data_IF_472031110347
#
_entry.id   IF_472031110347
#
_cell.length_a   1.000
_cell.length_b   1.000
_cell.length_c   1.000
_cell.angle_alpha   90.00
_cell.angle_beta   90.00
_cell.angle_gamma   90.00
#
_symmetry.space_group_name_H-M   'P 1'
#
loop_
_entity.id
_entity.type
_entity.pdbx_description
1 polymer ?
#
# COMPACT_ATOMS: atom_id res chain seq x y z
N UNK A 1 33.28 26.56 -5.29
CA UNK A 1 32.21 25.24 -5.89
C UNK A 1 33.67 24.82 -7.12
N UNK A 2 32.96 24.09 -7.61
CA UNK A 2 34.11 23.31 -8.68
C UNK A 2 33.88 22.84 -10.33
N UNK A 3 34.51 22.57 -10.95
CA UNK A 3 33.67 22.67 -12.17
C UNK A 3 33.18 21.23 -12.01
N UNK A 4 31.93 21.06 -12.87
CA UNK A 4 31.08 20.14 -13.58
C UNK A 4 31.29 19.48 -14.46
N UNK A 5 30.65 18.30 -15.29
CA UNK A 5 30.44 18.00 -16.29
C UNK A 5 28.71 17.66 -16.72
N UNK A 6 28.16 17.98 -17.58
CA UNK A 6 27.05 17.68 -17.92
C UNK A 6 26.92 17.05 -18.91
N UNK A 7 25.95 16.06 -18.84
CA UNK A 7 26.01 14.53 -20.03
C UNK A 7 24.65 14.41 -20.13
N UNK A 8 24.48 13.24 -21.22
CA UNK A 8 23.06 12.66 -21.61
C UNK A 8 23.41 11.48 -22.29
N UNK A 9 22.55 10.40 -22.32
CA UNK A 9 22.14 9.13 -23.29
C UNK A 9 22.57 9.42 -24.63
N UNK A 10 22.53 10.34 -25.49
CA UNK A 10 23.15 10.87 -26.65
C UNK A 10 24.41 11.58 -27.03
N UNK A 11 25.30 11.76 -25.82
CA UNK A 11 26.55 11.78 -26.22
C UNK A 11 26.60 13.27 -26.10
N UNK A 12 25.84 13.82 -25.56
CA UNK A 12 25.88 15.87 -25.63
C UNK A 12 26.47 15.96 -24.19
N UNK A 13 27.24 16.75 -23.88
CA UNK A 13 28.12 16.94 -22.99
C UNK A 13 28.44 18.85 -22.80
N UNK A 14 28.44 19.52 -21.80
CA UNK A 14 28.71 20.60 -21.40
C UNK A 14 29.42 20.56 -20.31
N UNK A 15 30.40 21.39 -20.07
CA UNK A 15 31.63 22.09 -18.90
C UNK A 15 30.64 22.82 -18.38
N UNK A 16 30.92 23.02 -17.37
CA UNK A 16 30.30 24.40 -16.19
C UNK A 16 31.63 24.39 -15.14
N UNK A 17 31.98 26.02 -15.47
CA UNK A 17 33.02 26.26 -14.79
C UNK A 17 32.34 27.18 -13.86
N UNK A 18 32.55 27.26 -11.94
CA UNK A 18 32.63 28.00 -11.13
C UNK A 18 33.20 29.85 -11.43
N UNK A 19 32.19 30.45 -10.80
CA UNK A 19 32.09 32.34 -11.86
C UNK A 19 31.86 32.76 -12.93
N UNK A 20 30.73 32.06 -13.58
CA UNK A 20 30.32 32.15 -14.83
C UNK A 20 29.02 33.21 -14.32
N UNK A 21 28.13 33.14 -15.51
CA UNK A 21 26.87 34.28 -14.92
C UNK A 21 25.97 33.58 -14.63
N UNK A 22 25.92 31.95 -14.26
CA UNK A 22 25.19 31.01 -14.33
C UNK A 22 25.15 30.23 -13.33
N UNK A 23 24.65 29.84 -11.95
CA UNK A 23 24.45 29.08 -10.90
C UNK A 23 24.44 27.86 -12.02
N UNK A 24 25.62 26.95 -11.38
CA UNK A 24 25.39 25.37 -11.79
C UNK A 24 24.06 24.86 -12.14
N UNK A 25 23.04 24.88 -10.88
CA UNK A 25 21.79 24.21 -11.08
C UNK A 25 21.19 25.25 -12.20
N UNK A 26 20.72 26.20 -12.38
CA UNK A 26 20.05 26.67 -13.65
C UNK A 26 20.67 26.36 -15.05
N UNK A 27 21.92 25.99 -15.00
CA UNK A 27 23.20 25.79 -16.08
C UNK A 27 22.75 24.08 -16.95
N UNK A 28 22.45 23.75 -15.43
CA UNK A 28 21.79 22.16 -15.72
C UNK A 28 21.04 22.04 -16.26
N UNK A 29 19.78 22.82 -15.55
CA UNK A 29 18.30 22.83 -16.33
C UNK A 29 18.16 22.96 -17.64
N UNK A 30 18.52 24.38 -17.78
CA UNK A 30 18.98 24.69 -19.62
C UNK A 30 19.28 23.26 -20.20
N UNK A 31 20.41 22.72 -19.44
CA UNK A 31 20.95 21.73 -20.95
C UNK A 31 19.85 20.75 -20.79
N UNK A 32 19.10 20.17 -19.70
CA UNK A 32 18.09 19.12 -19.74
C UNK A 32 17.04 19.43 -20.69
N UNK A 33 16.55 21.17 -20.50
CA UNK A 33 15.26 21.67 -21.51
C UNK A 33 15.78 21.68 -22.84
N UNK A 34 17.24 21.47 -22.94
CA UNK A 34 17.43 22.08 -24.69
C UNK A 34 18.01 20.54 -25.37
N UNK A 35 18.18 19.43 -24.23
CA UNK A 35 18.20 18.08 -24.69
C UNK A 35 17.56 17.53 -24.42
N UNK A 36 16.47 17.45 -23.94
CA UNK A 36 15.14 16.52 -23.62
C UNK A 36 14.63 16.50 -24.73
N UNK A 37 14.29 14.95 -25.31
CA UNK A 37 13.30 14.34 -26.54
C UNK A 37 12.78 12.83 -26.02
N UNK A 38 12.41 13.05 -26.44
CA UNK A 38 11.73 11.42 -26.43
C UNK A 38 12.24 10.09 -26.00
N UNK A 39 13.20 10.10 -26.98
CA UNK A 39 14.50 9.22 -27.06
C UNK A 39 15.45 9.47 -25.84
N UNK A 40 15.49 10.65 -25.49
CA UNK A 40 16.51 10.92 -24.35
C UNK A 40 16.22 11.20 -22.98
N UNK A 41 16.58 10.06 -22.25
CA UNK A 41 16.20 9.73 -21.05
C UNK A 41 16.67 9.49 -19.77
N UNK A 42 18.03 10.29 -19.72
CA UNK A 42 19.09 9.92 -18.84
C UNK A 42 19.71 11.47 -18.72
N UNK A 43 19.90 12.41 -17.50
CA UNK A 43 20.90 13.45 -17.68
C UNK A 43 21.90 12.97 -16.69
N UNK A 44 22.95 13.42 -16.69
CA UNK A 44 24.00 13.40 -15.61
C UNK A 44 24.40 14.57 -15.34
N UNK A 45 25.13 14.53 -13.98
CA UNK A 45 26.78 15.41 -13.69
C UNK A 45 27.47 14.80 -13.27
N UNK A 46 28.62 14.98 -13.75
CA UNK A 46 29.50 14.42 -13.04
C UNK A 46 30.44 15.36 -12.25
N UNK A 47 31.40 15.20 -11.20
CA UNK A 47 32.23 15.91 -10.04
C UNK A 47 33.24 15.03 -10.16
N UNK A 48 34.27 14.99 -11.57
CA UNK A 48 35.49 14.64 -11.77
C UNK A 48 36.66 14.65 -10.58
N UNK A 49 36.43 15.92 -9.99
CA UNK A 49 37.42 16.09 -8.67
C UNK A 49 37.32 14.54 -7.53
N UNK A 50 35.94 14.62 -7.35
CA UNK A 50 35.77 13.82 -6.61
C UNK A 50 34.89 12.38 -6.49
N UNK A 51 35.35 12.31 -8.20
CA UNK A 51 34.99 10.97 -8.42
C UNK A 51 33.32 10.42 -8.10
N UNK A 52 32.56 11.84 -8.46
CA UNK A 52 31.35 10.94 -7.60
C UNK A 52 29.96 11.59 -9.60
N UNK A 53 29.17 10.97 -9.57
CA UNK A 53 28.34 11.38 -10.51
C UNK A 53 26.91 11.34 -10.03
N UNK A 54 25.80 11.65 -10.42
CA UNK A 54 24.41 11.70 -10.25
C UNK A 54 23.86 11.84 -12.10
N UNK A 55 23.13 10.87 -11.82
CA UNK A 55 22.34 10.48 -13.37
C UNK A 55 20.78 10.62 -12.94
N UNK A 56 19.69 11.42 -13.46
CA UNK A 56 18.41 11.14 -13.42
C UNK A 56 18.44 10.42 -14.43
N UNK A 57 17.45 9.64 -14.13
CA UNK A 57 17.05 8.49 -14.90
C UNK A 57 15.32 8.46 -15.30
N UNK A 58 14.69 9.24 -15.88
CA UNK A 58 13.18 10.22 -16.42
C UNK A 58 12.24 8.63 -16.85
N UNK A 59 12.74 7.93 -17.77
CA UNK A 59 11.67 6.50 -17.86
C UNK A 59 11.62 5.70 -16.86
N UNK A 60 12.35 5.41 -15.41
CA UNK A 60 12.34 4.88 -14.68
C UNK A 60 12.18 5.26 -13.38
N UNK A 61 11.80 6.54 -13.67
CA UNK A 61 11.67 7.41 -12.04
C UNK A 61 12.29 7.15 -11.30
N UNK A 62 13.47 6.91 -11.59
CA UNK A 62 15.17 6.78 -10.83
C UNK A 62 16.01 7.70 -10.72
N UNK A 63 17.13 7.53 -9.58
CA UNK A 63 17.95 8.62 -9.83
C UNK A 63 18.86 7.70 -9.27
N UNK A 64 20.36 7.60 -10.10
CA UNK A 64 21.68 6.76 -9.84
C UNK A 64 22.50 7.68 -9.27
N UNK A 65 23.53 7.34 -8.33
CA UNK A 65 24.51 7.80 -7.81
C UNK A 65 25.83 6.75 -7.79
N UNK A 66 26.73 7.35 -8.70
CA UNK A 66 27.88 6.43 -8.89
C UNK A 66 29.15 6.75 -8.08
N UNK A 67 29.75 6.36 -7.35
CA UNK A 67 31.21 7.14 -6.60
C UNK A 67 32.59 6.00 -6.99
N UNK A 68 33.80 6.50 -7.61
CA UNK A 68 34.89 5.84 -8.05
C UNK A 68 35.28 5.68 -8.84
N UNK A 69 36.16 5.92 -9.54
CA UNK A 69 36.48 5.41 -11.27
C UNK A 69 36.75 4.16 -11.46
N UNK A 70 37.48 3.42 -11.04
CA UNK A 70 38.09 2.12 -10.78
C UNK A 70 37.53 0.81 -10.47
N UNK A 71 36.94 1.45 -9.20
CA UNK A 71 35.59 0.59 -8.52
C UNK A 71 34.12 1.22 -8.35
N UNK A 72 33.95 1.24 -9.59
CA UNK A 72 32.23 2.02 -9.40
C UNK A 72 31.56 1.92 -8.26
N UNK A 73 31.24 2.41 -6.93
CA UNK A 73 29.70 1.61 -6.24
C UNK A 73 28.78 2.55 -6.66
N UNK A 74 27.75 2.03 -7.18
CA UNK A 74 26.55 2.50 -7.85
C UNK A 74 25.49 2.28 -6.84
N UNK A 75 24.39 3.30 -6.54
CA UNK A 75 23.37 3.38 -5.67
C UNK A 75 22.45 3.72 -6.49
N UNK A 76 20.88 3.63 -5.90
CA UNK A 76 19.58 3.82 -6.09
C UNK A 76 19.00 4.62 -5.32
N UNK A 77 17.78 5.37 -6.05
CA UNK A 77 16.60 6.08 -5.08
C UNK A 77 15.36 6.35 -6.20
N UNK A 78 14.28 6.01 -5.82
CA UNK A 78 13.03 5.77 -6.74
C UNK A 78 13.09 7.40 -6.02
N UNK A 79 12.22 8.01 -7.12
CA UNK A 79 11.68 9.39 -7.35
C UNK A 79 10.09 9.36 -6.98
N UNK A 80 9.79 10.41 -5.91
CA UNK A 80 8.28 9.91 -5.69
C UNK A 80 7.29 11.05 -5.78
N UNK A 81 8.08 12.39 -6.09
CA UNK A 81 7.48 13.49 -7.31
C UNK A 81 8.24 13.98 -8.42
N UNK A 82 7.97 14.95 -8.85
CA UNK A 82 8.37 15.27 -9.95
C UNK A 82 9.55 16.51 -9.91
N UNK A 83 9.31 16.90 -8.52
CA UNK A 83 10.04 17.92 -7.68
C UNK A 83 11.29 17.36 -7.41
N UNK A 84 11.42 15.99 -6.97
CA UNK A 84 12.80 15.21 -6.26
C UNK A 84 14.19 15.31 -7.54
N UNK A 85 13.33 15.01 -8.60
CA UNK A 85 15.09 15.36 -9.58
C UNK A 85 15.51 16.71 -9.75
N UNK A 86 14.72 17.62 -9.88
CA UNK A 86 15.15 19.11 -9.62
C UNK A 86 16.31 19.09 -8.26
N UNK A 87 15.78 18.96 -6.81
CA UNK A 87 16.07 18.56 -5.26
C UNK A 87 17.51 17.93 -5.77
N UNK A 88 17.22 16.74 -5.88
CA UNK A 88 18.50 16.05 -5.87
C UNK A 88 19.88 16.69 -7.03
N UNK A 89 19.20 17.24 -7.88
CA UNK A 89 20.39 17.70 -8.65
C UNK A 89 20.94 19.01 -7.96
N UNK A 90 20.53 19.96 -7.36
CA UNK A 90 20.65 20.97 -6.79
C UNK A 90 21.45 20.71 -5.37
N UNK A 91 21.06 19.68 -4.70
CA UNK A 91 21.71 18.95 -3.34
C UNK A 91 23.05 18.81 -3.92
N UNK A 92 23.58 17.87 -5.30
CA UNK A 92 23.97 17.25 -5.62
C UNK A 92 25.40 18.37 -6.26
N UNK A 93 24.95 19.21 -7.05
CA UNK A 93 25.60 20.15 -7.35
C UNK A 93 25.91 21.47 -6.14
N UNK A 94 25.52 21.73 -4.96
CA UNK A 94 25.85 22.06 -3.68
C UNK A 94 27.05 21.60 -2.57
N UNK A 95 26.87 20.25 -2.22
CA UNK A 95 27.45 19.62 -1.36
C UNK A 95 27.90 18.14 -1.76
N UNK A 96 27.78 17.66 -3.28
CA UNK A 96 27.98 16.14 -3.42
C UNK A 96 27.25 15.03 -3.02
N UNK A 97 27.92 13.65 -2.87
CA UNK A 97 26.92 13.09 -1.85
C UNK A 97 26.82 12.99 -0.25
N UNK A 98 27.19 13.94 0.23
CA UNK A 98 26.96 14.36 1.70
C UNK A 98 25.79 14.88 1.64
N UNK A 99 25.60 15.89 0.61
CA UNK A 99 24.41 16.69 0.43
C UNK A 99 23.32 16.07 0.13
N UNK A 100 23.44 14.77 -0.52
CA UNK A 100 22.69 13.73 -1.19
C UNK A 100 22.11 12.60 -0.32
N UNK A 101 23.03 12.94 1.16
CA UNK A 101 22.35 11.73 2.20
C UNK A 101 21.30 11.68 3.25
N UNK A 102 20.73 13.15 3.40
CA UNK A 102 20.16 13.21 4.31
C UNK A 102 18.35 13.00 4.26
N UNK A 103 17.95 12.58 2.51
CA UNK A 103 16.88 12.44 2.30
C UNK A 103 16.57 10.42 2.08
N UNK A 104 16.01 10.31 3.08
CA UNK A 104 15.77 8.53 2.55
C UNK A 104 16.45 7.50 2.19
N UNK A 105 16.34 6.68 2.00
CA UNK A 105 17.86 5.16 2.17
C UNK A 105 18.04 5.65 0.58
N UNK A 106 19.15 4.87 0.19
CA UNK A 106 19.66 4.97 -1.03
C UNK A 106 19.97 2.89 -1.12
N UNK A 107 19.66 2.48 -2.51
CA UNK A 107 19.55 1.11 -2.72
C UNK A 107 20.49 0.56 -3.62
N UNK A 108 20.98 -0.40 -3.23
CA UNK A 108 22.36 -1.07 -3.28
C UNK A 108 22.74 -1.44 -4.92
N UNK A 109 21.09 -1.52 -5.27
CA UNK A 109 21.43 -2.06 -7.51
C UNK A 109 20.30 -2.60 -7.50
N UNK A 110 20.29 -2.52 -9.05
CA UNK A 110 19.28 -2.71 -9.86
C UNK A 110 18.22 -3.29 -9.68
N UNK A 111 18.42 -4.55 -8.78
CA UNK A 111 17.66 -5.39 -7.37
C UNK A 111 16.60 -4.86 -6.72
N UNK A 112 17.38 -3.94 -6.25
CA UNK A 112 16.26 -3.06 -4.94
C UNK A 112 15.77 -2.21 -5.56
N UNK A 113 16.16 -1.42 -6.74
CA UNK A 113 15.28 -0.27 -7.56
C UNK A 113 14.33 -1.15 -7.82
N UNK A 114 13.61 -2.37 -8.28
CA UNK A 114 12.78 -3.16 -8.86
C UNK A 114 11.80 -3.23 -7.58
N UNK A 115 12.79 -4.19 -6.92
CA UNK A 115 11.39 -4.23 -5.85
C UNK A 115 10.77 -3.51 -5.13
N UNK A 116 11.70 -1.93 -4.79
CA UNK A 116 11.02 -0.69 -4.41
C UNK A 116 10.04 -0.09 -5.52
N UNK A 117 10.47 -0.24 -6.48
CA UNK A 117 9.43 0.24 -7.99
C UNK A 117 8.01 -0.37 -7.75
N UNK A 118 8.22 -1.29 -7.72
CA UNK A 118 6.60 -2.67 -7.42
C UNK A 118 6.06 -2.38 -6.34
N UNK A 119 6.50 -1.81 -5.34
CA UNK A 119 6.43 -1.82 -3.99
C UNK A 119 5.09 -0.48 -4.25
N UNK A 120 6.06 0.54 -4.87
CA UNK A 120 5.21 1.47 -5.18
C UNK A 120 4.50 2.18 -6.08
N UNK A 121 4.39 1.33 -7.00
CA UNK A 121 3.28 0.63 -7.70
C UNK A 121 1.43 0.32 -7.24
N UNK A 122 2.34 -0.58 -6.18
CA UNK A 122 1.46 -1.27 -5.19
C UNK A 122 0.86 -0.56 -4.14
N UNK A 123 1.47 0.58 -3.91
CA UNK A 123 1.04 1.49 -2.89
C UNK A 123 0.34 2.26 -3.51
N UNK A 124 -0.21 2.28 -5.21
CA UNK A 124 -1.04 3.11 -5.49
C UNK A 124 -2.27 2.32 -5.66
N UNK A 125 -2.20 0.81 -5.57
CA UNK A 125 -3.71 0.11 -5.82
C UNK A 125 -4.39 0.49 -4.56
N UNK A 126 -5.81 -0.02 -5.60
CA UNK A 126 -6.94 -0.01 -4.80
C UNK A 126 -7.59 -0.42 -3.21
N UNK A 127 -6.39 -1.96 -3.45
CA UNK A 127 -6.28 -2.56 -2.53
C UNK A 127 -5.50 -2.41 -0.88
N UNK A 128 -4.41 -2.14 -1.43
CA UNK A 128 -3.53 -1.17 -0.92
C UNK A 128 -4.26 0.03 -0.16
N UNK A 129 -5.28 0.61 -0.64
CA UNK A 129 -5.55 1.97 -0.81
C UNK A 129 -7.49 1.66 0.34
N UNK A 130 -7.55 0.74 0.28
CA UNK A 130 -8.58 -0.06 1.06
C UNK A 130 -8.53 -0.01 2.24
N UNK A 131 -9.19 0.51 3.22
CA UNK A 131 -9.54 0.31 4.57
C UNK A 131 -9.45 -1.15 4.67
N UNK A 132 -8.96 -1.78 5.66
CA UNK A 132 -9.46 -3.54 6.13
C UNK A 132 -10.54 -3.37 6.60
N UNK A 133 -10.78 -2.42 7.51
CA UNK A 133 -12.69 -2.85 7.72
C UNK A 133 -13.30 -2.75 6.71
N UNK A 134 -13.49 -1.71 5.66
CA UNK A 134 -14.13 -1.20 4.60
C UNK A 134 -13.94 -2.91 3.25
N UNK A 135 -12.99 -3.20 3.65
CA UNK A 135 -12.34 -4.82 2.84
C UNK A 135 -13.12 -5.45 3.13
N UNK A 136 -13.07 -5.72 4.83
CA UNK A 136 -14.16 -7.22 5.14
C UNK A 136 -15.40 -7.01 4.99
N UNK A 137 -15.66 -5.65 5.01
CA UNK A 137 -17.46 -5.43 5.02
C UNK A 137 -17.73 -6.14 3.27
N UNK A 138 -16.85 -5.22 2.26
CA UNK A 138 -17.32 -5.14 0.86
C UNK A 138 -17.21 -6.83 1.15
N UNK A 139 -16.23 -7.51 1.59
CA UNK A 139 -15.87 -8.96 0.92
C UNK A 139 -16.89 -10.33 2.13
N UNK A 140 -17.32 -9.48 2.61
CA UNK A 140 -18.59 -10.45 3.35
C UNK A 140 -19.87 -10.21 2.43
N UNK A 141 -20.13 -9.21 1.93
CA UNK A 141 -20.99 -9.13 0.70
C UNK A 141 -21.20 -9.78 -0.12
N UNK A 142 -19.80 -9.48 -0.58
CA UNK A 142 -19.33 -10.46 -1.97
C UNK A 142 -19.62 -11.67 -1.92
N UNK A 143 -19.07 -12.85 -0.68
CA UNK A 143 -19.28 -13.51 -0.25
C UNK A 143 -20.60 -14.33 -0.24
N UNK A 144 -21.81 -13.58 -0.08
CA UNK A 144 -23.00 -13.66 0.22
C UNK A 144 -23.36 -13.08 -1.57
N UNK A 145 -23.05 -12.51 -2.18
CA UNK A 145 -23.72 -12.42 -3.53
C UNK A 145 -23.13 -13.83 -4.24
N UNK A 146 -22.00 -14.08 -3.83
CA UNK A 146 -21.80 -15.45 -4.46
C UNK A 146 -21.99 -16.83 -4.03
N UNK A 147 -23.39 -16.41 -2.95
CA UNK A 147 -24.17 -17.60 -2.73
C UNK A 147 -23.56 -18.27 -1.38
N UNK A 148 -22.16 -17.87 -0.69
CA UNK A 148 -21.66 -18.14 0.53
C UNK A 148 -21.64 -17.51 1.62
N UNK A 149 -21.48 -18.53 2.60
CA UNK A 149 -21.32 -17.41 3.83
C UNK A 149 -19.97 -17.05 4.64
N UNK A 150 -19.53 -16.30 5.34
CA UNK A 150 -18.12 -16.04 6.13
C UNK A 150 -17.75 -17.25 7.23
N UNK A 151 -17.07 -17.79 6.40
CA UNK A 151 -16.40 -18.64 7.44
C UNK A 151 -15.65 -18.56 8.81
N UNK A 152 -16.14 -18.90 10.23
CA UNK A 152 -15.70 -18.72 11.20
C UNK A 152 -14.35 -20.21 11.23
N UNK A 153 -13.10 -20.37 11.14
CA UNK A 153 -12.36 -21.45 11.13
C UNK A 153 -11.06 -21.03 12.43
N UNK A 154 -10.42 -21.41 13.86
CA UNK A 154 -9.40 -21.25 14.02
C UNK A 154 -9.28 -20.02 14.78
N UNK A 155 -10.73 -19.20 14.76
CA UNK A 155 -10.08 -17.80 15.12
C UNK A 155 -9.73 -16.70 13.96
N UNK A 156 -10.49 -17.09 12.86
CA UNK A 156 -10.29 -16.33 11.37
C UNK A 156 -11.48 -16.39 11.17
N UNK A 157 -11.81 -15.18 10.31
CA UNK A 157 -12.95 -15.20 9.47
C UNK A 157 -12.73 -15.59 7.82
N UNK A 158 -12.94 -16.47 7.23
CA UNK A 158 -12.25 -16.80 5.67
C UNK A 158 -13.77 -16.00 4.72
N UNK A 159 -13.33 -15.42 4.24
CA UNK A 159 -14.19 -14.41 2.80
C UNK A 159 -13.57 -14.98 1.70
N UNK A 160 -14.65 -15.88 0.59
CA UNK A 160 -14.51 -16.38 -0.54
C UNK A 160 -15.21 -15.97 -2.00
N UNK A 161 -14.49 -15.50 -2.63
CA UNK A 161 -16.23 -15.55 -3.93
C UNK A 161 -14.87 -15.56 -5.24
N UNK A 162 -15.61 -15.74 -6.39
CA UNK A 162 -15.04 -16.06 -7.56
C UNK A 162 -16.10 -15.35 -8.66
N UNK A 163 -14.87 -15.74 -10.05
CA UNK A 163 -15.99 -15.21 -11.16
C UNK A 163 -16.62 -16.35 -11.87
N UNK A 164 -17.07 -17.02 -11.78
CA UNK A 164 -17.57 -18.59 -12.03
C UNK A 164 -17.22 -19.47 -13.44
N UNK A 165 -15.77 -18.94 -13.90
CA UNK A 165 -14.73 -19.00 -14.56
C UNK A 165 -13.61 -19.39 -13.98
N UNK A 166 -13.09 -19.73 -12.73
CA UNK A 166 -11.93 -20.19 -12.38
C UNK A 166 -10.91 -19.10 -11.17
N UNK A 167 -11.22 -17.90 -11.51
CA UNK A 167 -10.51 -17.03 -11.21
C UNK A 167 -11.00 -16.44 -9.51
N UNK A 168 -10.39 -16.30 -8.50
CA UNK A 168 -11.01 -16.16 -7.23
C UNK A 168 -10.07 -15.35 -6.05
N UNK A 169 -10.70 -14.66 -5.30
CA UNK A 169 -10.32 -13.91 -3.90
C UNK A 169 -10.55 -14.89 -3.21
N UNK A 170 -9.45 -15.07 -1.91
CA UNK A 170 -10.22 -15.47 -0.81
C UNK A 170 -9.04 -14.44 0.32
N UNK A 171 -9.80 -14.41 1.14
CA UNK A 171 -9.71 -13.49 2.48
C UNK A 171 -9.71 -14.06 4.10
N UNK A 172 -8.49 -14.08 4.67
CA UNK A 172 -8.68 -14.64 6.00
C UNK A 172 -8.32 -13.29 7.11
N UNK A 173 -9.49 -13.16 8.06
CA UNK A 173 -9.03 -12.23 8.78
C UNK A 173 -8.92 -12.52 10.21
N UNK A 174 -8.19 -12.25 11.27
CA UNK A 174 -8.64 -12.35 12.45
C UNK A 174 -8.92 -11.28 13.38
N UNK A 175 -9.38 -11.71 14.04
CA UNK A 175 -10.11 -10.10 14.96
C UNK A 175 -9.11 -9.27 15.60
N UNK A 176 -8.55 -9.19 15.77
CA UNK A 176 -7.11 -8.62 16.08
C UNK A 176 -6.54 -7.47 14.56
N UNK A 177 -7.48 -7.77 13.58
CA UNK A 177 -6.95 -7.19 12.33
C UNK A 177 -6.42 -7.59 11.44
N UNK A 178 -5.57 -8.38 11.57
CA UNK A 178 -3.89 -9.06 10.86
C UNK A 178 -4.93 -9.83 10.09
N UNK A 179 -4.85 -10.25 8.78
CA UNK A 179 -5.33 -10.61 7.65
C UNK A 179 -4.20 -10.79 6.75
N UNK A 180 -4.96 -12.07 5.59
CA UNK A 180 -4.12 -12.64 4.46
C UNK A 180 -5.05 -12.48 3.53
N UNK A 181 -4.87 -11.97 2.28
CA UNK A 181 -5.98 -11.58 0.95
C UNK A 181 -5.01 -12.64 0.06
N UNK A 182 -5.68 -13.48 -0.58
CA UNK A 182 -5.17 -14.62 -2.10
C UNK A 182 -6.00 -13.86 -3.11
N UNK A 183 -5.50 -13.98 -4.18
CA UNK A 183 -5.78 -13.67 -5.20
C UNK A 183 -5.74 -14.57 -6.30
N UNK A 184 -6.93 -15.31 -7.01
CA UNK A 184 -6.08 -16.66 -7.91
C UNK A 184 -6.40 -15.75 -9.67
N UNK A 185 -5.83 -15.53 -10.44
CA UNK A 185 -5.96 -15.44 -12.12
C UNK A 185 -5.55 -16.15 -12.71
N UNK A 186 -6.62 -16.94 -13.13
CA UNK A 186 -5.84 -18.35 -13.78
C UNK A 186 -5.53 -18.09 -15.39
N UNK A 187 -5.84 -16.47 -16.12
CA UNK A 187 -5.39 -16.16 -16.94
C UNK A 187 -4.02 -15.55 -17.16
N UNK A 188 -3.08 -14.74 -15.71
CA UNK A 188 -2.56 -14.19 -15.69
C UNK A 188 -0.94 -15.00 -15.93
N UNK A 189 -0.11 -14.29 -16.32
CA UNK A 189 0.90 -15.18 -16.28
C UNK A 189 1.83 -14.81 -15.65
N UNK A 190 1.38 -14.50 -14.25
CA UNK A 190 1.99 -15.05 -12.78
C UNK A 190 1.27 -16.59 -12.22
N UNK A 191 0.41 -17.31 -12.88
CA UNK A 191 -0.51 -18.52 -12.72
C UNK A 191 1.07 -19.56 -13.03
N UNK A 192 1.54 -20.26 -12.02
CA UNK A 192 2.00 -21.45 -11.57
C UNK A 192 1.71 -22.23 -11.02
N UNK A 193 0.49 -22.66 -10.82
CA UNK A 193 -0.33 -23.79 -10.12
C UNK A 193 0.17 -24.56 -10.58
N UNK A 194 0.71 -25.25 -11.93
CA UNK A 194 1.42 -26.44 -11.79
C UNK A 194 2.88 -26.76 -11.51
N UNK A 195 3.27 -25.87 -10.36
CA UNK A 195 4.81 -25.80 -9.82
C UNK A 195 4.57 -25.37 -8.76
N UNK A 196 4.60 -26.67 -7.83
CA UNK A 196 4.38 -26.80 -6.52
C UNK A 196 5.26 -25.38 -5.57
N UNK A 197 6.91 -25.64 -6.27
CA UNK A 197 7.55 -24.84 -5.27
C UNK A 197 7.18 -23.11 -5.93
N UNK A 198 7.63 -23.29 -7.03
CA UNK A 198 6.65 -21.53 -7.75
C UNK A 198 5.69 -21.38 -6.36
N UNK A 199 4.81 -21.80 -5.82
CA UNK A 199 3.34 -21.45 -5.57
C UNK A 199 3.76 -21.07 -4.14
N UNK A 200 4.54 -22.37 -3.54
CA UNK A 200 5.07 -22.04 -2.30
C UNK A 200 5.80 -20.80 -2.13
N UNK A 201 6.87 -20.62 -3.01
CA UNK A 201 7.49 -19.67 -3.15
C UNK A 201 6.84 -18.01 -3.05
N UNK A 202 5.89 -18.26 -3.60
CA UNK A 202 4.79 -16.97 -3.39
C UNK A 202 4.40 -16.25 -2.13
N UNK A 203 4.64 -16.61 -1.00
CA UNK A 203 4.14 -16.67 -0.04
C UNK A 203 5.16 -16.53 0.94
N UNK A 204 6.73 -16.64 0.42
CA UNK A 204 7.52 -16.45 1.62
C UNK A 204 7.80 -14.76 1.79
N UNK A 205 7.97 -14.90 2.97
CA UNK A 205 8.07 -13.20 4.14
C UNK A 205 6.61 -13.05 4.52
N UNK A 206 5.87 -14.35 4.62
CA UNK A 206 4.33 -14.34 4.88
C UNK A 206 4.72 -14.74 6.53
N UNK A 207 4.11 -14.12 7.48
CA UNK A 207 4.29 -14.70 8.78
C UNK A 207 3.69 -16.15 9.01
N UNK A 208 4.30 -16.82 9.74
CA UNK A 208 4.67 -18.80 9.69
C UNK A 208 2.39 -18.64 10.11
N UNK A 209 2.06 -17.93 11.44
CA UNK A 209 0.85 -17.96 11.55
C UNK A 209 -0.15 -17.56 10.54
N UNK A 210 -0.05 -16.85 9.58
CA UNK A 210 -0.76 -16.32 8.53
C UNK A 210 -0.96 -17.99 7.40
N UNK A 211 0.53 -18.23 7.42
CA UNK A 211 0.63 -19.08 6.24
C UNK A 211 -0.67 -20.34 6.80
N UNK A 212 -0.13 -20.61 8.07
CA UNK A 212 -1.27 -21.91 8.49
C UNK A 212 -2.81 -21.66 8.09
N UNK A 213 -3.17 -20.27 7.36
CA UNK A 213 -4.83 -20.04 7.70
C UNK A 213 -4.88 -20.56 5.94
N UNK A 214 -3.91 -21.07 5.28
CA UNK A 214 -3.83 -21.33 4.24
C UNK A 214 -3.03 -23.09 3.61
N UNK A 215 -2.91 -23.46 4.56
CA UNK A 215 -2.49 -24.75 4.43
C UNK A 215 -3.85 -26.00 4.81
N UNK A 216 -3.73 -26.74 4.02
CA UNK A 216 -4.54 -27.87 4.18
C UNK A 216 -6.17 -27.21 4.20
N UNK A 217 -5.98 -26.57 3.66
CA UNK A 217 -7.78 -25.62 3.65
C UNK A 217 -8.43 -26.84 2.88
N UNK A 218 -9.96 -26.76 3.08
CA UNK A 218 -10.81 -27.47 2.24
C UNK A 218 -10.86 -27.54 0.81
N UNK A 219 -10.86 -27.94 -0.05
CA UNK A 219 -10.92 -27.50 -1.45
C UNK A 219 -12.35 -26.95 -1.65
N UNK A 220 -12.70 -25.70 -2.36
CA UNK A 220 -14.12 -25.26 -2.57
C UNK A 220 -13.79 -24.53 -3.73
N UNK A 221 -15.71 -24.27 -4.41
CA UNK A 221 -14.89 -23.86 -6.04
C UNK A 221 -14.60 -22.52 -5.82
N UNK A 222 -14.28 -21.52 -4.66
CA UNK A 222 -13.33 -20.74 -4.22
C UNK A 222 -12.04 -20.66 -4.21
N UNK A 223 -11.91 -21.72 -3.56
CA UNK A 223 -10.47 -22.04 -2.68
C UNK A 223 -9.76 -23.29 -3.40
N UNK A 224 -9.16 -22.88 -4.37
CA UNK A 224 -8.17 -23.60 -5.14
C UNK A 224 -7.50 -24.27 -4.45
N UNK A 225 -7.15 -25.47 -4.37
CA UNK A 225 -5.58 -26.00 -3.77
C UNK A 225 -4.79 -26.79 -4.92
N UNK A 226 -2.96 -26.47 -4.31
CA UNK A 226 -1.93 -26.82 -4.89
C UNK A 226 -0.88 -27.57 -4.26
N UNK A 227 -0.52 -29.00 -4.28
CA UNK A 227 0.20 -29.84 -3.66
C UNK A 227 1.60 -28.49 -2.65
N UNK A 228 1.64 -28.86 -1.69
CA UNK A 228 2.90 -28.55 -0.96
C UNK A 228 4.23 -28.95 -1.50
N UNK A 229 5.63 -28.48 -1.20
CA UNK A 229 6.67 -28.97 -1.57
C UNK A 229 7.08 -29.43 -0.33
N UNK A 230 6.54 -29.31 1.11
CA UNK A 230 6.95 -30.05 2.71
C UNK A 230 5.64 -30.71 2.49
N UNK A 231 4.92 -31.27 1.72
CA UNK A 231 3.89 -32.19 2.36
C UNK A 231 2.24 -31.45 2.38
N UNK A 232 1.17 -32.13 2.00
CA UNK A 232 -0.20 -30.96 2.11
C UNK A 232 -0.56 -30.42 0.68
N UNK A 233 -1.48 -29.47 0.89
CA UNK A 233 -1.42 -28.43 0.48
C UNK A 233 -1.88 -27.02 0.81
N UNK A 234 -1.95 -25.98 -0.57
CA UNK A 234 -1.51 -24.81 -0.06
C UNK A 234 -2.67 -24.28 -1.17
N UNK A 235 -3.50 -23.50 -0.28
CA UNK A 235 -4.16 -22.67 -1.77
C UNK A 235 -3.74 -22.22 -2.84
N UNK A 236 -3.71 -22.00 -3.67
CA UNK A 236 -3.07 -21.36 -5.24
C UNK A 236 -3.21 -19.93 -5.31
N UNK A 237 -2.16 -19.20 -5.72
CA UNK A 237 -2.57 -17.89 -5.57
C UNK A 237 -2.01 -17.12 -6.92
N UNK A 238 -1.88 -16.37 -7.38
CA UNK A 238 -1.36 -14.93 -8.32
C UNK A 238 -0.74 -14.23 -7.42
N UNK A 239 -1.49 -13.65 -6.49
CA UNK A 239 -1.33 -12.50 -5.59
C UNK A 239 -1.74 -13.29 -3.77
N UNK A 240 -0.71 -12.43 -3.52
CA UNK A 240 -0.61 -12.63 -1.93
C UNK A 240 -0.46 -11.73 -0.84
N UNK A 241 -1.41 -11.06 -0.05
CA UNK A 241 -1.49 -9.79 -0.02
C UNK A 241 -1.54 -9.64 2.10
N UNK A 242 -0.76 -9.67 2.76
CA UNK A 242 -0.54 -9.58 4.33
C UNK A 242 -1.47 -7.88 4.73
N UNK A 243 -1.86 -8.28 5.59
CA UNK A 243 -2.42 -7.53 6.59
C UNK A 243 -1.88 -7.05 8.46
N UNK A 244 -0.50 -7.74 8.60
CA UNK A 244 -0.10 -7.65 9.58
C UNK A 244 0.32 -5.90 9.94
N UNK A 245 -0.33 -5.47 9.43
CA UNK A 245 0.45 -3.85 9.14
C UNK A 245 -0.22 -2.82 8.69
N UNK A 246 0.35 -2.35 7.34
CA UNK A 246 -0.04 -1.97 6.02
C UNK A 246 -0.30 -2.88 5.27
N UNK A 247 -1.53 -3.09 4.02
CA UNK A 247 -1.52 -3.95 3.64
C UNK A 247 -0.05 -3.96 2.41
N UNK A 248 0.45 -4.93 2.10
CA UNK A 248 1.77 -5.18 2.03
C UNK A 248 1.41 -6.84 1.16
N UNK A 249 2.52 -6.44 -0.31
CA UNK A 249 2.96 -7.85 -1.10
C UNK A 249 3.56 -8.71 -0.34
N UNK A 250 3.67 -9.80 -0.44
CA UNK A 250 4.39 -10.74 0.18
C UNK A 250 5.89 -10.97 -0.20
N UNK A 251 6.75 -10.95 0.16
CA UNK A 251 8.16 -10.75 -0.33
C UNK A 251 8.55 -11.75 -1.40
N UNK A 252 7.80 -12.70 -0.98
CA UNK A 252 7.97 -14.02 -2.32
C UNK A 252 7.15 -13.60 -3.91
N UNK A 253 6.29 -12.97 -3.62
CA UNK A 253 5.24 -12.84 -4.72
C UNK A 253 6.20 -11.41 -5.70
N UNK A 254 7.15 -10.59 -4.83
CA UNK A 254 7.95 -9.25 -5.27
C UNK A 254 9.11 -10.12 -6.17
N UNK A 255 9.47 -10.96 -5.12
CA UNK A 255 10.61 -11.51 -6.15
C UNK A 255 10.37 -12.29 -7.40
N UNK A 256 8.88 -13.04 -7.28
CA UNK A 256 8.28 -13.18 -8.82
C UNK A 256 7.72 -12.71 -9.74
N UNK A 257 7.57 -11.36 -9.10
CA UNK A 257 7.13 -9.90 -10.21
C UNK A 257 8.58 -9.81 -11.31
N UNK A 258 9.39 -9.88 -9.94
CA UNK A 258 11.06 -9.32 -10.21
C UNK A 258 11.50 -10.48 -11.47
N UNK A 259 11.52 -11.62 -11.62
CA UNK A 259 12.02 -12.77 -12.12
C UNK A 259 11.26 -12.47 -13.41
N UNK A 260 9.88 -12.38 -13.27
CA UNK A 260 9.19 -12.62 -14.45
C UNK A 260 8.99 -11.58 -15.52
N UNK A 261 9.46 -10.19 -14.74
CA UNK A 261 9.55 -8.71 -15.60
C UNK A 261 7.82 -8.86 -15.26
N UNK A 262 6.97 -8.92 -14.68
CA UNK A 262 5.89 -8.50 -14.46
C UNK A 262 5.39 -7.42 -14.02
N UNK A 263 3.93 -6.49 -13.43
CA UNK A 263 3.78 -5.89 -12.54
C UNK A 263 2.90 -6.40 -11.69
N UNK A 264 2.23 -5.45 -10.99
CA UNK A 264 1.06 -5.25 -9.70
C UNK A 264 0.31 -5.89 -10.69
N UNK A 265 -0.24 -5.46 -11.64
CA UNK A 265 -1.45 -5.73 -12.87
C UNK A 265 -1.91 -7.46 -12.33
N UNK A 266 -0.53 -8.39 -12.90
CA UNK A 266 -0.64 -9.53 -13.44
C UNK A 266 -1.10 -10.31 -11.96
N UNK A 267 -1.05 -9.98 -10.63
CA UNK A 267 -1.88 -10.27 -9.23
C UNK A 267 -2.96 -10.07 -9.25
N UNK A 268 -3.65 -9.85 -10.34
CA UNK A 268 -5.40 -9.98 -10.11
C UNK A 268 -5.77 -9.49 -9.45
N UNK A 269 -5.30 -8.34 -8.68
CA UNK A 269 -5.61 -7.33 -7.95
C UNK A 269 -6.69 -6.36 -8.79
N UNK A 270 -6.42 -5.54 -9.91
CA UNK A 270 -7.07 -4.77 -10.93
C UNK A 270 -8.71 -5.09 -10.96
N UNK A 271 -8.05 -6.94 -11.67
CA UNK A 271 -9.07 -7.68 -12.40
C UNK A 271 -10.71 -7.83 -11.27
N UNK A 272 -9.83 -8.47 -10.17
CA UNK A 272 -10.73 -9.09 -9.27
C UNK A 272 -11.18 -8.35 -8.30
N UNK A 273 -11.07 -7.36 -8.05
CA UNK A 273 -11.22 -6.18 -6.78
C UNK A 273 -11.46 -4.71 -7.25
N UNK A 274 -10.91 -4.30 -7.91
CA UNK A 274 -10.58 -2.77 -8.65
C UNK A 274 -12.27 -2.38 -8.65
N UNK A 275 -12.80 -3.10 -9.39
CA UNK A 275 -14.38 -2.64 -9.61
C UNK A 275 -15.30 -2.55 -8.43
N UNK A 276 -15.15 -3.25 -7.65
CA UNK A 276 -15.93 -3.69 -6.11
C UNK A 276 -14.84 -2.84 -4.90
N UNK A 277 -13.84 -2.09 -5.45
CA UNK A 277 -12.90 -1.21 -4.47
C UNK A 277 -13.01 -0.05 -4.97
N UNK A 278 -13.52 0.68 -5.97
CA UNK A 278 -13.43 1.73 -6.38
C UNK A 278 -14.72 2.91 -6.20
N UNK A 279 -15.93 1.68 -6.08
CA UNK A 279 -17.17 2.65 -5.82
C UNK A 279 -17.02 3.11 -4.47
N UNK A 280 -17.92 4.50 -4.85
CA UNK A 280 -17.96 5.23 -4.03
C UNK A 280 -19.21 4.82 -3.03
N UNK A 281 -20.25 4.78 -3.48
CA UNK A 281 -21.56 4.19 -2.84
C UNK A 281 -21.89 2.44 -2.97
N UNK A 282 -21.09 1.80 -2.29
CA UNK A 282 -21.25 0.46 -2.63
C UNK A 282 -22.95 0.16 -2.03
N UNK A 283 -23.60 -0.42 -3.55
CA UNK A 283 -24.58 -0.38 -3.35
C UNK A 283 -24.91 -1.78 -4.75
N UNK A 284 -26.03 -2.64 -4.95
CA UNK A 284 -26.53 -3.91 -5.52
C UNK A 284 -26.11 -3.15 -6.87
N UNK A 285 -26.73 -2.05 -7.19
CA UNK A 285 -26.64 -1.48 -9.06
C UNK A 285 -25.17 -1.26 -9.20
N UNK A 286 -24.31 -0.85 -8.23
CA UNK A 286 -23.21 -0.38 -8.51
C UNK A 286 -22.05 -1.80 -8.43
N UNK A 287 -22.58 -2.31 -8.10
CA UNK A 287 -21.92 -3.93 -8.23
C UNK A 287 -22.77 -4.81 -9.41
N UNK A 288 -23.41 -4.77 -9.57
CA UNK A 288 -24.18 -4.68 -11.01
C UNK A 288 -23.73 -4.16 -12.31
N UNK A 289 -23.31 -3.35 -12.16
CA UNK A 289 -22.67 -2.23 -13.38
C UNK A 289 -21.03 -2.32 -12.91
N UNK A 290 -20.38 -2.84 -11.74
CA UNK A 290 -19.21 -3.11 -11.83
C UNK A 290 -18.86 -4.44 -12.64
N UNK A 291 -19.33 -5.44 -12.43
CA UNK A 291 -19.13 -7.07 -13.14
C UNK A 291 -19.85 -7.36 -13.69
N UNK A 292 -19.43 -8.90 -14.91
CA UNK A 292 -20.82 -9.29 -15.40
C UNK A 292 -21.15 -10.81 -15.38
N UNK A 293 -20.36 -11.03 -13.96
CA UNK A 293 -20.69 -12.54 -13.92
C UNK A 293 -21.47 -13.05 -12.71
N UNK A 294 -22.24 -11.99 -12.43
CA UNK A 294 -23.33 -12.14 -11.25
C UNK A 294 -24.60 -11.71 -12.01
N UNK A 295 -25.64 -12.14 -11.34
CA UNK A 295 -27.21 -11.80 -11.72
C UNK A 295 -26.87 -10.72 -10.97
N UNK A 296 -28.16 -9.96 -11.26
CA UNK A 296 -28.59 -8.58 -10.29
C UNK A 296 -29.69 -9.20 -9.39
N UNK A 297 -30.24 -10.46 -9.64
CA UNK A 297 -30.86 -11.08 -8.24
C UNK A 297 -29.89 -11.74 -6.99
N UNK A 298 -28.77 -12.41 -7.32
CA UNK A 298 -27.68 -12.77 -6.87
C UNK A 298 -27.00 -11.64 -5.92
N UNK A 299 -26.70 -10.53 -6.58
CA UNK A 299 -26.25 -9.44 -5.93
C UNK A 299 -27.25 -8.60 -5.15
N UNK A 300 -28.58 -8.78 -5.38
CA UNK A 300 -29.91 -8.21 -4.41
C UNK A 300 -29.92 -8.97 -3.14
N UNK A 301 -29.93 -10.70 -3.19
CA UNK A 301 -29.58 -11.79 -2.05
C UNK A 301 -28.77 -10.91 -1.73
N UNK A 302 -27.63 -11.40 -2.04
CA UNK A 302 -26.52 -10.98 -0.91
C UNK A 302 -26.16 -10.08 -0.48
N UNK A 303 -26.41 -8.56 -0.58
CA UNK A 303 -26.69 -7.26 0.16
C UNK A 303 -28.24 -7.62 1.60
N UNK A 304 -28.92 -8.08 1.47
CA UNK A 304 -30.20 -8.75 2.34
C UNK A 304 -29.40 -9.66 3.37
N UNK A 305 -28.92 -10.54 2.70
CA UNK A 305 -28.21 -11.74 3.85
C UNK A 305 -27.75 -10.80 4.33
N UNK A 306 -26.13 -10.20 4.03
CA UNK A 306 -25.76 -9.54 4.42
C UNK A 306 -26.37 -8.62 5.54
N UNK A 307 -27.20 -7.88 5.32
CA UNK A 307 -27.63 -6.84 5.97
C UNK A 307 -28.64 -7.24 7.20
N UNK A 308 -29.14 -8.51 7.15
CA UNK A 308 -29.36 -9.37 7.86
C UNK A 308 -28.76 -10.48 9.01
N UNK A 309 -27.21 -10.06 9.02
CA UNK A 309 -26.26 -10.26 9.73
C UNK A 309 -26.01 -9.16 10.70
N UNK A 310 -26.38 -7.64 10.62
CA UNK A 310 -26.06 -6.83 11.30
C UNK A 310 -27.12 -6.85 12.25
N UNK A 311 -27.92 -7.02 12.84
CA UNK A 311 -28.81 -6.66 14.15
C UNK A 311 -28.30 -7.41 15.54
N UNK A 312 -27.06 -8.04 15.64
CA UNK A 312 -26.80 -8.13 16.94
C UNK A 312 -25.07 -7.72 17.36
N UNK A 313 -25.05 -5.83 17.18
CA UNK A 313 -23.82 -5.33 16.73
C UNK A 313 -24.16 -4.34 17.70
N UNK A 314 -24.67 -4.28 19.35
CA UNK A 314 -24.84 -3.82 20.38
C UNK A 314 -25.02 -4.05 21.21
N UNK A 315 -24.38 -5.22 21.84
CA UNK A 315 -24.37 -5.69 23.01
C UNK A 315 -24.43 -5.02 24.30
N UNK A 316 -23.86 -3.52 23.95
CA UNK A 316 -23.28 -2.93 24.82
C UNK A 316 -24.28 -1.87 25.67
N UNK A 317 -24.39 -1.35 26.80
CA UNK A 317 -24.93 -0.37 27.21
C UNK A 317 -24.67 1.13 26.09
N UNK A 318 -26.46 1.76 25.59
CA UNK A 318 -25.84 2.52 24.71
C UNK A 318 -24.95 3.99 25.06
N UNK A 319 -24.77 4.34 24.01
CA UNK A 319 -23.41 5.63 24.24
C UNK A 319 -24.09 6.55 24.59
N UNK A 320 -23.61 7.42 25.27
CA UNK A 320 -24.79 9.00 25.47
C UNK A 320 -24.24 9.75 23.80
N UNK A 321 -25.62 10.07 23.37
CA UNK A 321 -25.43 10.60 21.76
C UNK A 321 -24.76 11.69 21.50
N UNK A 322 -24.85 12.65 22.63
CA UNK A 322 -24.58 13.83 22.19
C UNK A 322 -23.02 13.87 22.45
N UNK A 323 -22.31 13.19 23.31
CA UNK A 323 -20.87 12.81 23.59
C UNK A 323 -20.34 12.06 22.16
N UNK A 324 -21.30 11.13 21.71
CA UNK A 324 -20.73 10.26 20.74
C UNK A 324 -20.50 11.11 18.92
N UNK A 325 -21.49 11.92 18.78
CA UNK A 325 -21.90 13.15 18.02
C UNK A 325 -20.85 13.97 17.87
N UNK A 326 -20.76 14.34 19.19
CA UNK A 326 -19.24 15.16 19.08
C UNK A 326 -17.80 14.59 19.62
N UNK A 327 -17.71 13.36 19.99
CA UNK A 327 -16.50 12.83 19.33
C UNK A 327 -16.35 12.33 17.80
N UNK A 328 -17.64 12.23 16.86
CA UNK A 328 -16.97 11.89 15.76
C UNK A 328 -17.11 13.53 15.08
N UNK A 329 -17.72 14.53 15.36
CA UNK A 329 -16.81 15.15 14.71
C UNK A 329 -15.58 16.07 15.33
N UNK A 330 -14.75 16.03 16.40
CA UNK A 330 -13.64 15.98 16.61
C UNK A 330 -12.99 15.43 15.69
N UNK A 331 -13.52 13.95 15.56
CA UNK A 331 -12.83 12.71 15.12
C UNK A 331 -12.56 13.36 13.32
N UNK A 332 -13.99 14.05 13.08
CA UNK A 332 -13.93 14.70 11.33
C UNK A 332 -12.40 15.28 11.21
N UNK A 333 -12.38 16.67 12.32
CA UNK A 333 -11.96 18.04 12.20
C UNK A 333 -10.82 17.69 12.33
N UNK A 334 -9.95 16.81 13.14
CA UNK A 334 -8.67 16.83 13.44
C UNK A 334 -8.37 14.54 13.45
N UNK A 335 -9.14 14.24 13.40
CA UNK A 335 -8.74 12.46 13.29
C UNK A 335 -8.67 11.93 11.92
N UNK A 336 -8.05 10.56 12.45
CA UNK A 336 -7.77 9.71 11.51
C UNK A 336 -8.10 7.98 12.16
N UNK A 337 -8.37 7.32 11.56
CA UNK A 337 -8.18 6.25 12.06
C UNK A 337 -6.47 5.43 11.64
N UNK A 338 -6.12 4.81 13.05
CA UNK A 338 -4.54 4.64 12.40
C UNK A 338 -4.86 3.38 11.51
N UNK A 339 -3.51 3.36 10.67
CA UNK A 339 -3.73 2.31 10.02
C UNK A 339 -3.78 0.75 9.83
N UNK A 340 -3.79 0.54 10.69
CA UNK A 340 -4.07 -1.06 11.62
C UNK A 340 -5.33 -0.63 12.15
N UNK A 341 -6.38 0.37 12.08
CA UNK A 341 -7.41 0.56 12.39
C UNK A 341 -8.08 -0.29 14.18
N UNK A 342 -7.12 0.15 14.83
CA UNK A 342 -7.01 -0.52 16.08
C UNK A 342 -6.90 0.81 17.02
N UNK A 343 -6.48 2.42 16.50
CA UNK A 343 -6.87 3.50 17.29
C UNK A 343 -7.43 4.05 16.39
N UNK A 344 -8.35 5.50 16.90
CA UNK A 344 -8.88 6.37 16.48
C UNK A 344 -7.36 7.26 17.22
N UNK A 345 -6.79 8.23 15.87
CA UNK A 345 -5.43 9.21 16.64
C UNK A 345 -6.50 10.53 16.17
N UNK A 346 -6.16 11.12 17.16
CA UNK A 346 -6.95 12.93 16.68
C UNK A 346 -5.95 13.82 17.01
N UNK A 347 -6.40 14.86 16.14
CA UNK A 347 -4.89 15.98 16.52
C UNK A 347 -3.97 15.63 16.05
N UNK A 348 -3.50 15.01 15.09
CA UNK A 348 -2.26 14.78 13.94
C UNK A 348 -1.43 15.31 13.90
N UNK A 349 -0.05 15.50 14.47
CA UNK A 349 0.88 16.78 14.07
C UNK A 349 0.95 17.89 15.00
N UNK A 350 -0.05 18.02 15.62
CA UNK A 350 -0.77 19.00 16.87
C UNK A 350 0.28 18.80 17.87
N UNK A 351 0.89 20.03 18.42
CA UNK A 351 1.06 20.39 19.73
C UNK A 351 0.52 20.27 20.74
N UNK A 352 0.32 19.79 22.31
CA UNK A 352 -0.37 20.47 23.09
C UNK A 352 -0.83 21.97 23.11
N UNK A 353 -0.37 22.87 22.97
CA UNK A 353 -0.91 24.24 22.70
C UNK A 353 -1.61 24.24 21.69
N UNK A 354 -1.28 23.39 20.24
CA UNK A 354 -2.34 24.06 19.02
C UNK A 354 -3.60 23.30 19.75
N UNK A 355 -3.34 21.90 19.90
CA UNK A 355 -4.86 20.95 19.92
C UNK A 355 -5.55 21.87 21.36
N UNK A 356 -4.87 22.50 22.64
CA UNK A 356 -5.56 22.97 23.49
C UNK A 356 -6.99 22.79 24.05
N UNK A 357 -7.96 23.38 24.08
CA UNK A 357 -9.35 23.45 24.79
C UNK A 357 -10.04 22.04 24.24
N UNK A 358 -9.95 21.99 23.05
CA UNK A 358 -10.18 20.48 22.33
C UNK A 358 -9.69 19.26 22.53
N UNK A 359 -8.64 19.38 22.94
CA UNK A 359 -8.02 18.31 23.02
C UNK A 359 -8.71 17.99 24.49
N UNK A 360 -8.86 19.19 25.43
CA UNK A 360 -9.28 18.66 26.77
C UNK A 360 -10.67 17.65 26.94
N UNK A 361 -11.67 18.84 25.80
CA UNK A 361 -12.68 18.15 25.35
C UNK A 361 -12.74 16.84 25.29
N UNK A 362 -11.98 16.70 24.00
CA UNK A 362 -12.04 14.98 23.37
C UNK A 362 -11.72 14.13 24.83
N UNK A 363 -10.67 14.18 25.48
CA UNK A 363 -10.29 13.46 26.51
C UNK A 363 -11.64 13.50 27.99
N UNK A 364 -12.71 14.07 27.66
CA UNK A 364 -13.84 14.93 28.70
C UNK A 364 -14.55 13.31 28.17
N UNK A 365 -14.87 13.24 26.84
CA UNK A 365 -15.40 12.54 25.82
C UNK A 365 -15.37 11.27 25.92
N UNK A 366 -14.09 10.88 25.62
CA UNK A 366 -13.18 9.25 25.90
C UNK A 366 -13.71 8.65 27.32
N UNK A 367 -14.01 9.28 28.11
CA UNK A 367 -14.18 9.03 29.54
C UNK A 367 -15.30 8.86 30.04
N UNK A 368 -16.42 9.99 29.43
CA UNK A 368 -17.70 9.59 28.79
C UNK A 368 -18.42 8.94 28.24
N UNK A 369 -17.69 8.47 27.44
CA UNK A 369 -18.02 7.20 26.33
C UNK A 369 -17.39 5.50 26.75
N UNK A 370 -16.72 5.66 27.96
CA UNK A 370 -16.14 4.57 28.39
C UNK A 370 -14.86 4.03 27.15
N UNK A 371 -14.33 4.81 26.57
CA UNK A 371 -13.53 4.40 25.35
C UNK A 371 -11.79 4.54 26.11
N UNK A 372 -11.19 3.71 25.64
CA UNK A 372 -9.96 3.22 26.16
C UNK A 372 -8.80 4.25 25.38
N UNK A 373 -8.13 4.95 25.79
CA UNK A 373 -7.14 5.81 25.63
C UNK A 373 -5.42 5.04 25.78
N UNK A 374 -5.24 4.93 24.96
CA UNK A 374 -3.76 4.15 24.87
C UNK A 374 -2.85 5.51 24.40
N UNK A 375 -1.08 4.79 25.18
CA UNK A 375 -0.40 5.82 24.73
C UNK A 375 0.02 5.88 23.75
N UNK A 376 0.71 7.18 23.25
CA UNK A 376 1.32 7.44 21.92
C UNK A 376 2.20 7.13 21.22
N UNK A 377 2.64 6.76 20.13
CA UNK A 377 3.59 5.25 19.91
C UNK A 377 4.81 6.61 20.01
N UNK A 378 6.43 6.25 19.71
CA UNK A 378 7.30 7.08 20.03
C UNK A 378 7.42 8.03 18.21
N UNK A 379 7.73 9.64 18.97
CA UNK A 379 7.61 10.36 17.77
C UNK A 379 6.79 10.79 16.79
N UNK A 380 5.20 10.13 17.65
CA UNK A 380 3.77 11.03 17.72
C UNK A 380 4.30 12.58 18.01
N UNK A 381 3.24 13.49 17.85
CA UNK A 381 3.24 14.80 18.54
C UNK A 381 2.72 14.63 19.83
N UNK A 382 3.04 15.71 20.35
CA UNK A 382 2.63 16.00 21.89
C UNK A 382 1.39 16.03 21.89
N UNK A 383 0.41 16.82 21.24
CA UNK A 383 -1.06 17.12 21.14
C UNK A 383 -1.77 15.65 20.95
N UNK A 384 -1.31 14.82 20.37
CA UNK A 384 -1.92 13.44 20.14
C UNK A 384 -2.30 13.01 20.47
N UNK A 385 -4.07 12.29 20.55
CA UNK A 385 -5.09 11.41 21.67
C UNK A 385 -5.08 10.24 20.47
N UNK A 386 -4.55 9.46 21.23
CA UNK A 386 -5.42 7.23 20.62
C UNK A 386 -5.44 6.95 21.30
N UNK A 387 -6.95 6.21 20.74
CA UNK A 387 -8.11 5.85 21.24
C UNK A 387 -8.75 4.98 20.65
N UNK A 388 -8.22 3.36 21.36
CA UNK A 388 -8.26 2.03 20.53
C UNK A 388 -9.89 2.31 20.78
N UNK A 389 -10.05 1.59 19.44
CA UNK A 389 -11.48 1.43 18.29
C UNK A 389 -12.45 0.76 18.87
N UNK A 390 -13.79 1.25 18.98
CA UNK A 390 -14.76 0.93 19.45
C UNK A 390 -16.03 0.61 18.80
N UNK A 391 -16.74 -0.84 18.35
CA UNK A 391 -17.59 -1.25 17.26
C UNK A 391 -18.72 0.32 17.39
N UNK A 392 -19.23 0.70 18.76
CA UNK A 392 -20.26 1.47 18.58
C UNK A 392 -19.95 2.32 18.28
N UNK A 393 -18.81 3.40 18.85
CA UNK A 393 -17.86 4.56 17.67
C UNK A 393 -17.76 4.40 16.50
N UNK A 394 -17.57 3.38 15.46
CA UNK A 394 -17.41 2.97 14.20
C UNK A 394 -18.55 2.76 13.81
N UNK A 395 -19.71 2.29 14.28
CA UNK A 395 -20.96 2.15 13.55
C UNK A 395 -21.65 3.88 13.31
N UNK A 396 -21.30 4.83 13.96
CA UNK A 396 -21.46 6.46 13.88
C UNK A 396 -20.54 7.01 13.07
N UNK A 397 -19.15 6.64 13.15
CA UNK A 397 -18.53 7.19 12.26
C UNK A 397 -18.15 7.00 10.96
N UNK A 398 -19.17 6.25 10.00
CA UNK A 398 -19.46 5.99 8.78
C UNK A 398 -20.32 6.62 8.45
N UNK A 399 -21.07 7.56 9.12
CA UNK A 399 -21.96 9.24 9.12
C UNK A 399 -21.34 10.19 9.15
N UNK A 400 -20.01 10.32 9.80
CA UNK A 400 -18.93 11.58 9.31
C UNK A 400 -17.94 11.57 8.33
N UNK A 401 -17.47 10.45 7.74
CA UNK A 401 -16.50 10.06 6.82
C UNK A 401 -17.06 10.27 5.17
#
# INVERSE_FOLDING_TARGET
>A
MRPLTFSDDKGNQQEWLPGGPRSAVDAFLEFVDRHRDVDNASFGIEDGENEEALVLLFDSGAIRRTKGAQNPRTEYRLVKNGGDYRTQAANFIRGGFTALDRPGPWLPDVAGLGRARLRSEFDGSVLRRTHPRELRRRLAVLTFVDGREPVPVGGVTHFGFGDGRGDTVNAWFAADGRGLVVTFDRSSALDCSGDARAQAGLYEGVAADLVEWVRDVPETDTTFTVAHPDGGTLVAATGVFTFSGPCALAEGLVSRLQETGLGVEATGVGRLLEGFLTVGDFTPDAVAAAVDWWSAEDIAKGFAAAAALEPERSGGAPLEREAVDRFCQIWADSGYNDRWDVHYVLFDGDTVEEAGEDRDELLGLVRTLGLERVDAPPGAATGEVWVRTDPRIDAELGHWS
#
